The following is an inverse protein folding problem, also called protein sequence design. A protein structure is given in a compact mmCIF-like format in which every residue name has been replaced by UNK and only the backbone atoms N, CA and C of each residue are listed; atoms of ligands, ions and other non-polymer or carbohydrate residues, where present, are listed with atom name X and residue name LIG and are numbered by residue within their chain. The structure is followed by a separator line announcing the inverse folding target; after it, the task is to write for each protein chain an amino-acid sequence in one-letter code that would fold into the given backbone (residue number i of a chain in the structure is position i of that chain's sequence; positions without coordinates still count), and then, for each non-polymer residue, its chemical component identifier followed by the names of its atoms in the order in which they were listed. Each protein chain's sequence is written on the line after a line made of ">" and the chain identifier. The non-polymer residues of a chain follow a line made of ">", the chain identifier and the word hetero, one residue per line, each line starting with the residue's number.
data_IF_490563398610
#
_entry.id   IF_490563398610
#
_cell.length_a   1.000
_cell.length_b   1.000
_cell.length_c   1.000
_cell.angle_alpha   90.00
_cell.angle_beta   90.00
_cell.angle_gamma   90.00
#
_symmetry.space_group_name_H-M   'P 1'
#
loop_
_entity.id
_entity.type
_entity.pdbx_description
1 polymer ?
#
# COMPACT_ATOMS: atom_id res chain seq x y z
N UNK A 1 14.78 12.04 -30.02
CA UNK A 1 14.31 12.75 -28.76
C UNK A 1 14.28 11.47 -27.66
N UNK A 2 15.13 12.05 -27.14
CA UNK A 2 14.88 10.79 -25.76
C UNK A 2 13.87 11.19 -24.78
N UNK A 3 12.92 10.17 -24.96
CA UNK A 3 11.54 9.80 -24.21
C UNK A 3 12.50 10.02 -22.61
N UNK A 4 12.67 10.88 -21.87
CA UNK A 4 13.07 10.55 -20.23
C UNK A 4 11.94 9.94 -20.28
N UNK A 5 12.31 8.69 -19.59
CA UNK A 5 12.00 7.77 -18.76
C UNK A 5 11.18 8.40 -17.68
N UNK A 6 9.75 8.14 -17.23
CA UNK A 6 9.78 8.85 -15.38
C UNK A 6 10.09 8.32 -14.78
N UNK A 7 11.25 8.88 -13.90
CA UNK A 7 11.67 8.65 -12.70
C UNK A 7 10.81 8.03 -12.05
N UNK A 8 10.86 6.51 -11.78
CA UNK A 8 10.61 5.60 -11.00
C UNK A 8 9.89 6.21 -9.44
N UNK A 9 9.56 6.02 -8.82
CA UNK A 9 9.70 6.99 -7.71
C UNK A 9 9.76 6.13 -6.59
N UNK A 10 10.81 6.67 -5.46
CA UNK A 10 11.74 6.42 -4.39
C UNK A 10 10.76 5.61 -3.48
N UNK A 11 11.15 4.68 -3.86
CA UNK A 11 10.05 3.57 -2.54
C UNK A 11 10.46 3.41 -1.49
N UNK A 12 9.63 3.95 -0.33
CA UNK A 12 9.91 3.92 1.41
C UNK A 12 10.67 2.09 1.49
N UNK A 13 9.87 1.21 1.36
CA UNK A 13 9.77 -0.42 1.60
C UNK A 13 9.97 -1.16 0.10
N UNK A 14 10.35 -1.87 -0.06
CA UNK A 14 10.89 -2.89 -0.76
C UNK A 14 9.47 -4.13 -1.49
N UNK A 15 8.40 -3.63 -0.87
CA UNK A 15 7.28 -4.26 -0.37
C UNK A 15 6.32 -3.04 -1.89
N UNK A 16 6.64 -2.10 -1.86
CA UNK A 16 5.59 -1.05 -2.42
C UNK A 16 6.57 -1.32 -4.07
N UNK A 17 8.01 -1.41 -3.57
CA UNK A 17 8.45 -1.47 -5.05
C UNK A 17 7.66 -2.39 -6.04
N UNK A 18 7.86 -3.99 -5.14
CA UNK A 18 7.12 -4.86 -5.49
C UNK A 18 6.01 -4.57 -6.10
N UNK A 19 5.30 -4.44 -5.40
CA UNK A 19 3.89 -3.77 -5.73
C UNK A 19 3.35 -3.29 -7.09
N UNK A 20 4.39 -1.94 -7.07
CA UNK A 20 4.43 -1.10 -8.57
C UNK A 20 4.55 -2.05 -10.12
N UNK A 21 5.79 -2.81 -9.45
CA UNK A 21 6.37 -3.95 -10.89
C UNK A 21 5.28 -4.42 -11.05
N UNK A 22 4.78 -5.67 -10.35
CA UNK A 22 3.42 -6.12 -10.49
C UNK A 22 2.48 -5.24 -11.08
N UNK A 23 1.80 -4.32 -10.72
CA UNK A 23 1.06 -3.50 -11.56
C UNK A 23 1.30 -3.06 -12.63
N UNK A 24 2.45 -2.25 -12.70
CA UNK A 24 3.13 -2.53 -14.36
C UNK A 24 3.51 -3.71 -15.09
N UNK A 25 3.29 -4.53 -14.70
CA UNK A 25 3.41 -5.78 -15.32
C UNK A 25 2.17 -6.24 -16.03
N UNK A 26 1.06 -6.17 -15.22
CA UNK A 26 -0.59 -6.27 -15.67
C UNK A 26 -0.69 -4.51 -16.23
N UNK A 27 0.01 -3.52 -16.38
CA UNK A 27 -0.54 -2.73 -17.58
C UNK A 27 -1.56 -1.95 -16.35
N UNK A 28 -2.01 -1.78 -14.46
CA UNK A 28 -3.01 -1.42 -14.36
C UNK A 28 -2.10 -0.15 -13.79
N UNK A 29 -2.75 1.31 -14.11
CA UNK A 29 -2.64 2.57 -13.53
C UNK A 29 -2.51 2.68 -12.35
N UNK A 30 -1.56 2.88 -11.78
CA UNK A 30 -1.03 3.34 -10.71
C UNK A 30 0.05 4.65 -9.77
N UNK A 31 -0.80 5.17 -9.43
CA UNK A 31 0.00 6.22 -8.52
C UNK A 31 0.49 6.12 -6.86
N UNK A 32 1.55 6.60 -7.05
CA UNK A 32 2.72 6.19 -5.45
C UNK A 32 2.49 7.75 -4.68
N UNK A 33 1.73 7.11 -2.99
CA UNK A 33 1.50 7.90 -2.28
C UNK A 33 0.73 9.45 -2.75
N UNK A 34 -0.73 9.12 -3.61
CA UNK A 34 -1.69 10.04 -4.36
C UNK A 34 -1.77 11.06 -3.72
N UNK A 35 -2.20 10.94 -2.68
CA UNK A 35 -2.67 12.23 -1.57
C UNK A 35 -2.77 11.87 -0.24
N UNK A 36 -2.57 12.92 0.77
CA UNK A 36 -3.21 12.49 1.96
C UNK A 36 -4.22 12.71 2.58
N UNK A 37 -5.05 12.52 3.51
CA UNK A 37 -6.24 12.29 4.62
C UNK A 37 -6.21 13.04 6.03
N UNK A 38 -6.37 13.93 5.91
CA UNK A 38 -6.61 14.39 7.27
C UNK A 38 -7.83 14.01 8.30
N UNK A 39 -7.45 12.91 9.69
CA UNK A 39 -8.11 12.18 10.32
C UNK A 39 -8.44 12.39 11.39
N UNK A 40 -7.75 13.78 12.14
CA UNK A 40 -7.66 14.09 13.58
C UNK A 40 -7.20 15.52 13.53
N UNK A 41 -7.82 16.44 14.20
CA UNK A 41 -7.59 17.75 14.64
C UNK A 41 -7.99 18.05 16.71
N UNK A 42 -6.27 19.12 16.53
CA UNK A 42 -6.61 19.41 17.71
C UNK A 42 -7.62 20.63 17.66
N UNK A 43 -7.49 21.18 19.23
CA UNK A 43 -8.82 22.23 19.64
C UNK A 43 -8.49 23.75 18.92
N UNK A 44 -7.32 23.71 18.23
CA UNK A 44 -6.46 24.65 17.12
C UNK A 44 -7.76 24.49 16.00
N UNK A 45 -7.98 23.37 15.59
CA UNK A 45 -7.62 22.92 13.83
C UNK A 45 -6.41 22.88 13.11
N UNK A 46 -5.38 22.40 14.36
CA UNK A 46 -4.31 21.37 13.79
C UNK A 46 -4.27 20.10 13.18
N UNK A 47 -3.77 19.41 12.07
CA UNK A 47 -3.83 18.05 12.06
C UNK A 47 -3.39 17.44 13.06
N UNK A 48 -3.60 16.33 13.75
CA UNK A 48 -2.87 15.49 14.98
C UNK A 48 -2.57 13.98 14.02
N UNK A 49 -3.55 13.36 12.96
CA UNK A 49 -3.43 12.58 12.38
C UNK A 49 -3.62 12.43 11.09
N UNK A 50 -2.60 12.09 10.35
CA UNK A 50 -3.43 12.19 9.03
C UNK A 50 -2.93 10.38 8.43
N UNK A 51 -3.39 10.22 7.15
CA UNK A 51 -3.00 8.92 6.24
C UNK A 51 -3.08 9.22 4.66
N UNK A 52 -1.79 8.58 4.00
CA UNK A 52 -1.36 8.84 3.16
C UNK A 52 -1.92 7.73 2.58
N UNK A 53 -2.45 6.82 1.94
CA UNK A 53 -2.25 5.41 1.21
C UNK A 53 -1.37 5.17 0.37
N UNK A 54 -0.74 4.08 0.01
CA UNK A 54 0.83 3.59 -0.86
C UNK A 54 0.19 3.90 -2.08
N UNK A 55 -0.82 3.51 -2.12
CA UNK A 55 -1.07 3.17 -3.81
C UNK A 55 -2.28 3.70 -4.20
N UNK A 56 -2.90 4.44 -5.33
CA UNK A 56 -4.24 4.73 -6.09
C UNK A 56 -4.33 4.07 -7.18
N UNK A 57 -4.91 3.44 -7.47
CA UNK A 57 -5.39 2.37 -8.72
C UNK A 57 -6.52 2.96 -9.51
N UNK A 58 -6.11 3.53 -10.13
CA UNK A 58 -7.16 5.01 -10.80
C UNK A 58 -8.18 4.23 -12.05
N UNK A 59 -7.62 2.77 -12.41
CA UNK A 59 -8.90 2.08 -13.00
C UNK A 59 -9.81 1.45 -12.57
N UNK A 60 -9.75 1.58 -11.35
CA UNK A 60 -10.46 0.99 -10.05
C UNK A 60 -11.23 1.68 -8.86
N UNK A 61 -10.71 3.08 -8.89
CA UNK A 61 -10.86 4.35 -8.21
C UNK A 61 -10.85 3.85 -7.15
N UNK A 62 -9.50 3.23 -6.84
CA UNK A 62 -8.82 2.41 -5.54
C UNK A 62 -8.02 2.70 -4.68
N UNK A 63 -7.94 3.15 -3.50
CA UNK A 63 -6.92 3.59 -2.74
C UNK A 63 -6.33 1.82 -1.84
N UNK A 64 -4.78 1.87 -2.23
CA UNK A 64 -4.17 0.69 -1.34
C UNK A 64 -3.40 1.25 -0.20
N UNK A 65 -3.66 0.61 1.08
CA UNK A 65 -2.43 0.49 1.47
C UNK A 65 -1.77 -0.81 2.05
N UNK A 66 -0.58 -1.30 2.07
CA UNK A 66 -0.03 -2.07 2.09
C UNK A 66 0.36 -2.67 3.51
N UNK A 67 -0.26 -3.95 3.99
CA UNK A 67 0.49 -4.91 4.87
C UNK A 67 1.22 -5.35 5.16
N UNK A 68 2.54 -5.50 5.20
CA UNK A 68 3.84 -5.68 5.41
C UNK A 68 3.77 -6.70 7.00
N UNK A 69 2.52 -7.39 7.42
CA UNK A 69 3.12 -8.27 8.45
C UNK A 69 3.62 -7.55 10.12
N UNK A 70 3.29 -6.68 10.61
CA UNK A 70 3.12 -7.03 12.02
C UNK A 70 1.79 -6.86 13.17
N UNK A 71 1.34 -7.49 13.35
CA UNK A 71 -0.04 -7.23 14.14
C UNK A 71 0.15 -6.41 15.16
N UNK A 72 1.09 -6.18 15.87
CA UNK A 72 1.00 -4.94 16.57
C UNK A 72 1.34 -3.70 16.07
N UNK A 73 0.91 -3.84 14.76
CA UNK A 73 0.55 -1.92 14.00
C UNK A 73 -0.32 -1.95 13.74
N UNK A 74 -1.31 -3.31 13.68
CA UNK A 74 -3.02 -3.21 13.33
C UNK A 74 -3.47 -2.42 13.85
N UNK A 75 -3.22 -1.75 15.42
CA UNK A 75 -4.43 -1.23 16.16
C UNK A 75 -4.40 0.12 15.59
N UNK A 76 -2.92 0.81 15.24
CA UNK A 76 -3.07 1.84 14.68
C UNK A 76 -3.20 2.17 12.85
N UNK A 77 -2.93 1.03 12.09
CA UNK A 77 -3.36 1.30 10.91
C UNK A 77 -5.60 0.80 10.97
N UNK A 78 -6.03 0.28 11.62
CA UNK A 78 -7.15 0.20 11.90
C UNK A 78 -8.15 1.06 12.38
N UNK A 79 -7.46 1.70 13.33
CA UNK A 79 -7.82 2.97 13.79
C UNK A 79 -8.34 3.95 12.84
N UNK A 80 -6.97 4.56 11.99
CA UNK A 80 -7.12 4.89 10.31
C UNK A 80 -7.94 4.70 9.44
N UNK A 81 -8.10 3.52 9.30
CA UNK A 81 -9.08 3.11 8.53
C UNK A 81 -10.47 3.51 8.79
N UNK A 82 -10.73 2.81 9.80
CA UNK A 82 -12.20 3.51 10.59
C UNK A 82 -12.36 4.53 10.17
N UNK A 83 -11.40 5.84 10.90
CA UNK A 83 -11.68 7.35 10.72
C UNK A 83 -11.96 6.96 9.56
N UNK A 84 -10.95 6.50 8.04
CA UNK A 84 -11.49 6.89 6.76
C UNK A 84 -12.86 6.57 6.40
N UNK A 85 -13.02 5.63 6.95
CA UNK A 85 -14.78 4.97 6.71
C UNK A 85 -15.71 6.02 7.14
N UNK A 86 -15.43 6.95 8.48
CA UNK A 86 -16.43 8.02 9.12
C UNK A 86 -16.26 8.87 8.37
N UNK A 87 -15.02 9.71 8.04
CA UNK A 87 -14.83 10.52 7.41
C UNK A 87 -14.60 11.04 6.14
N UNK A 88 -14.74 10.08 5.58
CA UNK A 88 -14.64 9.57 3.92
C UNK A 88 -14.88 8.34 2.93
N UNK A 89 -16.61 8.61 3.67
CA UNK A 89 -16.90 7.23 3.32
C UNK A 89 -17.64 6.75 1.65
N UNK A 90 -17.05 7.84 0.77
CA UNK A 90 -16.93 7.59 -0.49
C UNK A 90 -15.67 7.01 -0.93
N UNK A 91 -14.80 7.10 -0.33
CA UNK A 91 -13.60 6.54 -0.73
C UNK A 91 -13.25 5.36 -0.64
N UNK A 92 -13.22 4.85 -1.84
CA UNK A 92 -12.85 3.39 -2.05
C UNK A 92 -11.23 2.74 -1.57
N UNK A 93 -10.99 2.38 -0.15
CA UNK A 93 -9.42 2.30 0.28
C UNK A 93 -9.92 0.63 0.73
N UNK A 94 -8.31 -0.02 0.56
CA UNK A 94 -8.62 -1.21 0.99
C UNK A 94 -6.69 -1.51 1.51
N UNK A 95 -6.96 -2.50 2.49
CA UNK A 95 -5.92 -2.53 3.49
C UNK A 95 -5.37 -4.06 2.54
N UNK A 96 -4.30 -3.83 2.30
CA UNK A 96 -3.74 -5.14 1.39
C UNK A 96 -2.67 -5.77 2.16
N UNK A 97 -3.32 -7.48 2.42
CA UNK A 97 -2.26 -8.15 3.39
C UNK A 97 -1.28 -8.89 2.30
N UNK A 98 0.25 -9.06 2.63
CA UNK A 98 0.74 -9.86 2.28
C UNK A 98 0.45 -11.19 1.42
N UNK A 99 -0.53 -11.79 2.24
CA UNK A 99 -1.18 -13.03 1.54
C UNK A 99 -1.74 -12.56 0.42
N UNK A 100 -3.11 -11.45 0.13
CA UNK A 100 -3.62 -11.35 -1.21
C UNK A 100 -2.95 -10.87 -2.12
N UNK A 101 -1.08 -9.88 -1.79
CA UNK A 101 -0.31 -9.53 -2.71
C UNK A 101 0.14 -10.89 -3.28
N UNK A 102 0.25 -11.82 -2.31
CA UNK A 102 0.80 -13.20 -3.17
C UNK A 102 0.20 -14.02 -3.96
N UNK A 103 -1.36 -14.05 -3.01
CA UNK A 103 -2.74 -15.22 -4.05
C UNK A 103 -2.95 -13.96 -5.34
N UNK A 104 -2.85 -12.72 -6.03
CA UNK A 104 -2.46 -11.83 -6.84
C UNK A 104 -1.44 -12.37 -7.75
N UNK A 105 -0.27 -12.52 -7.22
CA UNK A 105 0.84 -12.93 -8.16
C UNK A 105 0.94 -14.34 -8.58
N UNK A 106 0.27 -15.06 -7.79
CA UNK A 106 -0.23 -16.61 -7.89
C UNK A 106 -0.74 -16.74 -8.78
N UNK A 107 -2.54 -16.01 -8.66
CA UNK A 107 -3.23 -15.68 -9.66
C UNK A 107 -3.07 -16.00 -10.86
N UNK A 108 -1.68 -15.15 -11.65
CA UNK A 108 -1.53 -14.20 -12.37
C UNK A 108 -0.65 -14.64 -13.24
N UNK A 109 0.14 -15.84 -12.81
CA UNK A 109 1.48 -15.96 -13.31
C UNK A 109 2.99 -16.02 -13.02
N UNK A 110 2.92 -15.19 -11.96
CA UNK A 110 4.08 -14.29 -11.35
C UNK A 110 4.73 -15.30 -10.14
N UNK A 111 5.03 -16.50 -9.88
CA UNK A 111 5.26 -17.58 -9.44
C UNK A 111 6.90 -16.86 -9.18
N UNK A 112 7.67 -16.69 -9.61
CA UNK A 112 9.22 -15.78 -9.45
C UNK A 112 8.77 -14.94 -7.96
N UNK A 113 8.07 -13.73 -8.52
CA UNK A 113 7.74 -12.99 -7.41
C UNK A 113 7.62 -13.86 -6.12
N UNK A 114 6.17 -13.92 -6.67
CA UNK A 114 5.76 -14.74 -5.22
C UNK A 114 6.35 -15.50 -4.43
N UNK A 115 7.59 -16.20 -5.07
CA UNK A 115 8.45 -16.75 -3.93
C UNK A 115 9.50 -15.81 -3.46
N UNK A 116 9.91 -14.22 -3.70
CA UNK A 116 10.63 -13.70 -2.96
C UNK A 116 9.45 -12.87 -1.85
N UNK A 117 8.59 -12.86 -2.24
CA UNK A 117 7.96 -12.54 -1.02
C UNK A 117 7.63 -13.77 0.25
N UNK A 118 8.54 -14.66 0.23
CA UNK A 118 8.27 -15.88 0.88
C UNK A 118 10.02 -15.59 1.80
N UNK A 119 10.60 -15.29 0.96
CA UNK A 119 12.37 -15.15 1.44
C UNK A 119 12.37 -13.73 2.68
N UNK A 120 11.69 -12.85 2.42
CA UNK A 120 12.16 -12.03 3.63
C UNK A 120 11.50 -11.72 5.08
N UNK A 121 12.35 -12.34 5.32
CA UNK A 121 12.43 -12.33 6.68
C UNK A 121 11.36 -12.23 7.73
N UNK A 122 10.94 -13.54 7.89
CA UNK A 122 10.28 -13.73 9.55
C UNK A 122 10.60 -14.97 10.25
N UNK A 123 11.51 -14.60 10.59
CA UNK A 123 12.62 -14.98 11.32
C UNK A 123 14.17 -15.33 11.83
N UNK A 124 14.03 -14.65 13.03
CA UNK A 124 15.01 -14.57 14.32
C UNK A 124 14.21 -14.99 15.59
N UNK A 125 13.62 -15.59 16.32
CA UNK A 125 13.30 -15.96 17.60
C UNK A 125 14.46 -16.65 17.92
N UNK A 126 15.36 -16.37 18.71
CA UNK A 126 16.61 -16.67 19.24
C UNK A 126 15.56 -17.68 20.03
N UNK A 127 16.28 -18.46 20.69
CA UNK A 127 16.11 -19.73 21.72
C UNK A 127 15.92 -18.92 22.98
#
# INVERSE_FOLDING_TARGET
>A
MSLKQPQAPSFVHPAEEMFARVMDYYGVRWIYEPRTFDLEWDANGKVTLAFTPDFYLSDQDLYVELTTLRPQLSTKKNKKMRLMAELYPDINIKLMKRREMRDLMVKYGLYDQAEHIQGTQAQKKAP
#
